data_IF_701287548581
#
_entry.id   IF_701287548581
#
_cell.length_a   1.000
_cell.length_b   1.000
_cell.length_c   1.000
_cell.angle_alpha   90.00
_cell.angle_beta   90.00
_cell.angle_gamma   90.00
#
_symmetry.space_group_name_H-M   'P 1'
#
loop_
_entity.id
_entity.type
_entity.pdbx_description
1 polymer ?
#
# COMPACT_ATOMS: atom_id res chain seq x y z
N UNK A 1 0.31 23.74 36.36
CA UNK A 1 0.80 22.62 37.19
C UNK A 1 0.86 21.48 35.99
N UNK A 2 2.56 21.20 36.14
CA UNK A 2 2.80 20.35 34.92
C UNK A 2 2.93 18.63 35.14
N UNK A 3 2.16 17.80 34.53
CA UNK A 3 1.78 16.70 34.52
C UNK A 3 2.75 15.82 33.33
N UNK A 4 3.94 15.04 34.45
CA UNK A 4 5.33 15.01 33.51
C UNK A 4 4.37 13.26 33.09
N UNK A 5 4.40 12.67 32.37
CA UNK A 5 3.95 11.62 31.75
C UNK A 5 5.23 10.87 31.71
N UNK A 6 5.53 9.80 32.60
CA UNK A 6 6.84 8.92 32.40
C UNK A 6 6.60 7.78 31.94
N UNK A 7 6.63 7.16 30.51
CA UNK A 7 6.69 6.31 29.62
C UNK A 7 7.89 5.43 30.27
N UNK A 8 7.65 4.19 31.04
CA UNK A 8 8.24 3.07 31.43
C UNK A 8 8.76 2.46 29.72
N UNK A 9 9.20 2.09 29.34
CA UNK A 9 10.07 1.51 28.33
C UNK A 9 10.96 0.34 29.08
N UNK A 10 9.99 -1.20 28.63
CA UNK A 10 10.28 -1.96 29.01
C UNK A 10 10.97 -2.91 27.96
N UNK A 11 12.53 -2.76 27.53
CA UNK A 11 13.10 -3.56 26.72
C UNK A 11 12.95 -4.94 26.72
N UNK A 12 12.80 -5.89 26.12
CA UNK A 12 12.14 -7.40 26.13
C UNK A 12 13.51 -7.95 25.64
N UNK A 13 14.26 -7.81 26.30
CA UNK A 13 15.69 -8.66 26.38
C UNK A 13 15.11 -9.94 25.86
N UNK A 14 15.17 -10.46 24.19
CA UNK A 14 14.97 -11.70 23.53
C UNK A 14 16.48 -12.10 23.98
N UNK A 15 16.86 -13.49 24.16
CA UNK A 15 18.02 -14.06 24.03
C UNK A 15 18.30 -14.65 22.21
N UNK A 16 19.41 -14.36 21.72
CA UNK A 16 19.57 -14.56 20.80
C UNK A 16 20.43 -16.07 20.89
N UNK A 17 19.14 -16.77 20.80
CA UNK A 17 19.79 -18.26 20.46
C UNK A 17 19.92 -18.49 19.21
N UNK A 18 21.59 -18.09 18.79
CA UNK A 18 22.43 -18.81 17.75
C UNK A 18 21.93 -20.35 16.77
N UNK A 19 21.03 -20.55 16.09
CA UNK A 19 20.65 -21.72 15.79
C UNK A 19 21.55 -22.07 14.43
N UNK A 20 22.90 -22.80 15.05
CA UNK A 20 23.93 -23.08 14.06
C UNK A 20 23.17 -24.15 13.31
N UNK A 21 22.89 -24.08 11.87
CA UNK A 21 22.27 -24.65 10.68
C UNK A 21 23.23 -25.77 10.39
N UNK A 22 23.49 -26.94 11.02
CA UNK A 22 24.18 -27.95 9.95
C UNK A 22 23.59 -28.52 8.84
N UNK A 23 24.58 -27.79 7.87
CA UNK A 23 24.39 -28.38 6.44
C UNK A 23 24.82 -30.19 6.76
N UNK A 24 23.69 -30.85 6.77
CA UNK A 24 23.90 -32.02 7.07
C UNK A 24 23.96 -32.31 5.10
N UNK A 25 25.11 -32.76 4.34
CA UNK A 25 24.64 -33.48 2.58
C UNK A 25 24.24 -34.68 3.22
N UNK A 26 23.15 -34.65 1.96
CA UNK A 26 22.58 -36.08 2.32
C UNK A 26 23.22 -37.47 1.73
N UNK A 27 23.50 -37.75 2.75
CA UNK A 27 23.77 -39.54 2.06
C UNK A 27 22.61 -40.59 1.61
N UNK A 28 22.55 -40.23 0.54
CA UNK A 28 21.27 -41.53 -0.70
C UNK A 28 21.81 -42.66 -0.01
N UNK A 29 20.88 -43.01 1.34
CA UNK A 29 21.11 -44.24 1.82
C UNK A 29 19.58 -45.07 1.11
N UNK A 30 20.56 -46.60 0.46
CA UNK A 30 19.52 -47.07 -0.80
C UNK A 30 17.82 -47.52 0.03
N UNK A 31 17.31 -47.33 1.30
CA UNK A 31 16.44 -47.66 1.64
C UNK A 31 15.11 -45.96 2.00
N UNK A 32 15.70 -45.04 1.21
CA UNK A 32 15.15 -43.56 1.36
C UNK A 32 13.84 -43.85 0.19
N UNK A 33 12.21 -44.82 0.36
CA UNK A 33 11.30 -44.34 -0.18
C UNK A 33 10.94 -43.39 0.49
N UNK A 34 10.48 -41.90 -0.27
CA UNK A 34 9.60 -41.04 0.31
C UNK A 34 8.40 -41.62 1.32
N UNK A 35 8.25 -41.93 2.94
CA UNK A 35 6.86 -42.28 2.86
C UNK A 35 6.35 -41.07 3.22
N UNK A 36 5.24 -40.64 2.29
CA UNK A 36 4.58 -39.70 2.39
C UNK A 36 3.61 -40.03 3.53
N UNK A 37 3.23 -39.34 4.69
CA UNK A 37 1.80 -39.35 5.37
C UNK A 37 0.82 -39.73 4.03
N UNK A 38 0.06 -40.85 4.69
CA UNK A 38 -1.88 -41.20 3.70
C UNK A 38 -2.40 -40.03 4.21
N UNK A 39 -2.60 -39.21 3.28
CA UNK A 39 -3.74 -37.93 3.14
C UNK A 39 -4.82 -38.58 3.36
N UNK A 40 -5.31 -38.90 4.56
CA UNK A 40 -6.91 -39.24 4.69
C UNK A 40 -7.46 -38.04 5.11
N UNK A 41 -8.61 -37.90 4.37
CA UNK A 41 -9.70 -37.09 5.08
C UNK A 41 -10.26 -36.39 6.18
N UNK A 42 -9.37 -37.66 6.89
CA UNK A 42 -9.14 -37.17 8.82
C UNK A 42 -8.27 -36.05 8.80
N UNK A 43 -7.83 -35.32 8.04
CA UNK A 43 -6.47 -34.48 8.19
C UNK A 43 -7.22 -32.94 8.94
N UNK A 44 -6.15 -32.38 9.80
CA UNK A 44 -6.64 -31.27 10.03
C UNK A 44 -7.16 -29.89 9.14
N UNK A 45 -6.95 -30.69 7.70
CA UNK A 45 -7.40 -29.36 6.70
C UNK A 45 -8.44 -29.88 5.94
N UNK A 46 -8.73 -30.88 6.03
CA UNK A 46 -10.30 -31.41 5.86
C UNK A 46 -11.46 -30.89 6.97
N UNK A 47 -11.07 -31.29 7.86
CA UNK A 47 -11.90 -31.00 9.57
C UNK A 47 -11.84 -29.32 9.22
N UNK A 48 -11.20 -28.36 9.02
CA UNK A 48 -10.94 -27.13 9.13
C UNK A 48 -11.73 -26.55 8.00
N UNK A 49 -11.64 -27.17 6.19
CA UNK A 49 -12.52 -26.76 5.32
C UNK A 49 -14.23 -26.91 5.46
N UNK A 50 -14.15 -28.31 6.24
CA UNK A 50 -16.02 -28.71 6.77
C UNK A 50 -16.32 -27.48 7.58
N UNK A 51 -15.71 -27.76 9.06
CA UNK A 51 -16.32 -26.00 9.57
C UNK A 51 -16.21 -24.80 9.35
N UNK A 52 -15.23 -24.32 7.80
CA UNK A 52 -15.51 -23.06 7.37
C UNK A 52 -16.61 -22.88 6.66
N UNK A 53 -16.68 -24.31 5.89
CA UNK A 53 -18.28 -24.40 4.87
C UNK A 53 -19.53 -24.83 5.67
N UNK A 54 -19.59 -25.54 7.04
CA UNK A 54 -20.60 -25.25 7.64
C UNK A 54 -20.90 -23.99 8.05
N UNK A 55 -19.77 -23.20 8.56
CA UNK A 55 -19.71 -21.53 9.03
C UNK A 55 -20.35 -21.22 7.91
N UNK A 56 -19.59 -20.88 7.10
CA UNK A 56 -20.18 -20.52 5.84
C UNK A 56 -21.92 -20.33 5.33
N UNK A 57 -22.67 -21.40 5.57
CA UNK A 57 -24.00 -21.72 5.49
C UNK A 57 -24.86 -21.22 6.53
N UNK A 58 -24.19 -21.31 7.85
CA UNK A 58 -24.89 -21.19 8.75
C UNK A 58 -25.21 -19.30 9.11
N UNK A 59 -23.95 -18.72 8.75
CA UNK A 59 -24.07 -17.53 8.62
C UNK A 59 -24.64 -16.70 7.10
N UNK A 60 -25.12 -17.70 5.98
CA UNK A 60 -26.22 -17.58 4.98
C UNK A 60 -27.13 -17.61 5.81
N UNK A 61 -27.79 -18.59 6.07
CA UNK A 61 -29.21 -18.16 6.70
C UNK A 61 -29.47 -17.39 7.76
N UNK A 62 -29.24 -17.42 8.48
CA UNK A 62 -29.00 -16.06 9.47
C UNK A 62 -29.20 -14.90 8.70
N UNK A 63 -28.23 -14.42 8.12
CA UNK A 63 -28.43 -13.62 6.80
C UNK A 63 -29.69 -13.32 5.84
N UNK A 64 -30.28 -14.19 5.69
CA UNK A 64 -31.36 -14.52 5.32
C UNK A 64 -32.95 -14.44 6.12
N UNK A 65 -32.64 -15.10 6.94
CA UNK A 65 -33.59 -14.53 8.31
C UNK A 65 -33.50 -13.40 8.62
N UNK A 66 -32.73 -12.90 8.59
CA UNK A 66 -32.82 -11.33 9.45
C UNK A 66 -32.71 -10.16 8.00
N UNK A 67 -32.31 -10.06 7.35
CA UNK A 67 -32.62 -9.74 5.90
C UNK A 67 -33.92 -9.55 5.14
N UNK A 68 -34.71 -11.23 5.58
CA UNK A 68 -35.82 -11.29 4.98
C UNK A 68 -37.24 -9.86 5.63
N UNK A 69 -36.50 -9.50 6.73
CA UNK A 69 -37.55 -8.82 7.60
C UNK A 69 -37.77 -6.85 7.04
N UNK A 70 -36.91 -6.96 6.18
CA UNK A 70 -37.63 -5.73 5.36
C UNK A 70 -36.52 -4.32 5.94
N UNK A 71 -36.10 -3.92 6.83
CA UNK A 71 -35.94 -2.82 6.89
C UNK A 71 -35.00 -2.82 8.35
N UNK A 72 -34.19 -4.27 8.97
CA UNK A 72 -32.96 -3.91 9.29
C UNK A 72 -32.11 -4.47 8.86
N UNK A 73 -30.69 -3.02 8.55
CA UNK A 73 -29.78 -3.31 8.49
C UNK A 73 -28.73 -4.94 9.17
N UNK A 74 -28.15 -5.75 7.75
CA UNK A 74 -27.53 -7.04 8.55
C UNK A 74 -26.73 -6.55 9.75
N UNK A 75 -26.46 -7.29 11.56
CA UNK A 75 -25.92 -6.81 12.46
C UNK A 75 -24.40 -6.61 12.09
N UNK A 76 -23.45 -7.56 11.25
CA UNK A 76 -22.65 -7.19 10.96
C UNK A 76 -22.05 -6.03 10.57
N UNK A 77 -23.56 -5.14 9.48
CA UNK A 77 -22.83 -3.69 9.31
C UNK A 77 -23.69 -2.92 10.22
N UNK A 78 -23.83 -3.14 11.04
CA UNK A 78 -24.67 -2.08 12.36
C UNK A 78 -23.44 -2.03 13.24
N UNK A 79 -22.85 -3.16 12.94
CA UNK A 79 -21.48 -3.68 14.00
C UNK A 79 -20.37 -2.54 13.19
N UNK A 80 -20.27 -2.91 12.27
CA UNK A 80 -18.99 -1.91 11.47
C UNK A 80 -19.56 -0.37 11.53
N UNK A 81 -20.64 -0.09 11.03
CA UNK A 81 -21.26 1.23 10.97
C UNK A 81 -20.99 1.81 12.74
N UNK A 82 -21.34 0.76 13.75
CA UNK A 82 -20.88 1.65 15.02
C UNK A 82 -19.60 1.85 15.47
N UNK A 83 -18.52 1.17 14.79
CA UNK A 83 -17.04 1.37 14.77
C UNK A 83 -16.49 2.73 13.65
N UNK A 84 -17.16 2.61 12.71
CA UNK A 84 -17.46 3.62 11.90
C UNK A 84 -17.00 5.13 12.30
N UNK A 85 -16.64 5.98 11.29
CA UNK A 85 -17.04 7.85 11.69
C UNK A 85 -17.98 8.32 11.03
N UNK A 86 -18.95 9.30 11.82
CA UNK A 86 -20.17 9.31 10.95
C UNK A 86 -19.48 9.87 9.84
N UNK A 87 -20.82 9.99 8.67
CA UNK A 87 -20.32 10.61 7.51
C UNK A 87 -20.59 12.12 7.28
N UNK A 88 -21.23 12.63 8.53
CA UNK A 88 -20.94 14.00 8.51
C UNK A 88 -20.36 14.55 8.99
N UNK A 89 -19.27 13.82 9.94
CA UNK A 89 -17.87 14.12 10.42
C UNK A 89 -16.56 14.12 9.29
N UNK A 90 -16.87 13.02 8.31
CA UNK A 90 -16.16 13.05 7.10
C UNK A 90 -16.47 14.45 6.00
N UNK A 91 -17.71 14.26 5.78
CA UNK A 91 -18.11 15.24 5.08
C UNK A 91 -17.50 16.77 5.53
N UNK A 92 -17.38 17.38 6.69
CA UNK A 92 -16.80 18.10 7.15
C UNK A 92 -15.20 18.24 7.17
N UNK A 93 -14.76 17.17 7.54
CA UNK A 93 -13.26 17.08 6.65
C UNK A 93 -12.83 17.20 6.08
N UNK A 94 -13.71 16.85 4.79
CA UNK A 94 -13.36 16.51 3.48
C UNK A 94 -13.48 18.34 3.10
N UNK A 95 -14.74 19.12 3.41
CA UNK A 95 -14.67 20.18 3.15
C UNK A 95 -13.82 20.83 3.51
N UNK A 96 -13.21 21.01 4.92
CA UNK A 96 -12.13 22.08 5.44
C UNK A 96 -10.64 21.61 4.07
N UNK A 97 -10.78 20.21 3.75
CA UNK A 97 -9.60 19.97 2.93
C UNK A 97 -10.14 20.38 1.79
N UNK A 98 -11.29 20.76 1.09
CA UNK A 98 -11.20 21.49 -0.13
C UNK A 98 -10.84 22.94 -0.01
N UNK A 99 -11.31 23.49 1.05
CA UNK A 99 -10.87 24.59 1.16
C UNK A 99 -9.61 25.12 1.51
N UNK A 100 -8.84 24.45 2.14
CA UNK A 100 -7.24 24.42 2.44
C UNK A 100 -6.93 24.31 0.69
N UNK A 101 -7.68 23.25 -0.15
CA UNK A 101 -6.52 23.14 -1.54
C UNK A 101 -6.82 24.03 -2.12
N UNK A 102 -7.97 24.86 -2.39
CA UNK A 102 -8.64 25.90 -2.88
C UNK A 102 -7.31 28.20 -2.40
N UNK A 103 -7.26 27.35 -0.88
CA UNK A 103 -6.52 28.86 -0.80
C UNK A 103 -5.24 28.13 -1.38
N UNK A 104 -4.53 27.54 -0.93
CA UNK A 104 -3.27 27.03 -1.65
C UNK A 104 -3.01 27.14 -3.21
N UNK A 105 -4.24 26.86 -3.82
CA UNK A 105 -4.18 26.91 -5.61
C UNK A 105 -4.24 28.47 -5.51
N UNK A 106 -5.18 29.74 -5.31
CA UNK A 106 -5.15 30.98 -5.01
C UNK A 106 -3.51 31.40 -4.72
N UNK A 107 -2.89 31.26 -3.36
CA UNK A 107 -1.55 31.49 -3.03
C UNK A 107 -0.33 30.88 -4.23
N UNK A 108 -0.67 29.99 -5.18
CA UNK A 108 0.07 29.84 -5.75
C UNK A 108 0.18 30.42 -7.21
N UNK A 109 -0.93 30.57 -7.71
CA UNK A 109 -1.27 31.96 -8.82
C UNK A 109 -0.17 33.23 -7.99
N UNK A 110 -0.84 33.74 -7.03
CA UNK A 110 -0.20 34.34 -6.59
C UNK A 110 1.68 34.66 -6.56
N UNK A 111 1.79 33.85 -6.11
CA UNK A 111 3.47 33.12 -6.30
C UNK A 111 3.82 32.89 -7.33
N UNK A 112 2.94 32.17 -8.50
CA UNK A 112 3.42 32.28 -10.08
C UNK A 112 3.49 33.83 -10.87
N UNK A 113 2.55 34.75 -10.36
CA UNK A 113 2.60 35.96 -11.45
C UNK A 113 3.45 37.00 -10.53
N UNK A 114 3.91 36.85 -9.11
CA UNK A 114 4.36 37.76 -8.73
C UNK A 114 6.39 37.03 -8.95
N UNK A 115 6.50 35.91 -9.46
CA UNK A 115 7.92 35.09 -10.29
C UNK A 115 7.68 35.69 -11.07
N UNK A 116 9.16 36.26 -11.55
CA UNK A 116 9.66 36.62 -13.28
C UNK A 116 9.98 34.96 -13.32
N UNK A 117 9.76 34.91 -14.66
CA UNK A 117 9.85 33.36 -15.70
C UNK A 117 11.06 33.21 -15.51
N UNK A 118 11.66 31.71 -15.23
CA UNK A 118 13.13 31.31 -14.86
C UNK A 118 13.52 31.74 -16.43
N UNK A 119 14.96 32.42 -16.18
CA UNK A 119 16.02 32.19 -17.39
C UNK A 119 16.71 31.20 -17.14
N UNK A 120 16.36 29.84 -18.18
CA UNK A 120 17.72 29.10 -17.82
C UNK A 120 18.61 29.56 -19.21
N UNK A 121 19.98 29.49 -18.42
CA UNK A 121 21.10 30.04 -18.98
C UNK A 121 21.66 28.72 -19.40
N UNK A 122 21.86 27.99 -20.46
CA UNK A 122 22.71 26.60 -20.46
C UNK A 122 24.16 27.24 -20.95
N UNK A 123 24.98 26.43 -20.02
CA UNK A 123 26.63 26.33 -19.94
C UNK A 123 26.97 26.40 -21.54
N UNK A 124 26.21 25.00 -21.91
CA UNK A 124 27.19 24.46 -23.12
C UNK A 124 25.74 24.21 -23.90
N UNK A 125 25.78 25.48 -24.95
CA UNK A 125 24.78 25.32 -25.87
C UNK A 125 24.94 24.40 -27.41
N UNK A 126 25.79 24.04 -27.09
CA UNK A 126 26.69 23.35 -28.33
C UNK A 126 26.38 21.72 -27.83
N UNK A 127 25.68 21.50 -27.29
CA UNK A 127 25.68 19.88 -26.70
C UNK A 127 24.60 19.67 -27.50
N UNK A 128 23.55 20.36 -27.96
CA UNK A 128 22.16 19.82 -29.25
C UNK A 128 22.78 19.26 -30.23
N UNK A 129 23.93 19.87 -30.49
CA UNK A 129 24.30 19.26 -32.23
C UNK A 129 25.24 18.25 -31.65
N UNK A 130 25.48 17.74 -30.88
CA UNK A 130 26.55 16.28 -30.58
C UNK A 130 25.99 15.01 -30.12
N UNK A 131 24.97 15.30 -30.53
CA UNK A 131 23.80 14.16 -30.51
C UNK A 131 24.47 12.83 -31.37
N UNK A 132 24.72 11.96 -31.39
CA UNK A 132 24.64 10.80 -32.17
C UNK A 132 23.72 10.16 -32.79
N UNK A 133 23.93 10.03 -33.85
CA UNK A 133 22.69 9.78 -34.58
C UNK A 133 22.72 7.79 -35.06
N UNK A 134 23.59 7.28 -34.37
CA UNK A 134 23.84 5.60 -33.75
C UNK A 134 23.68 4.94 -32.86
N UNK A 135 23.10 5.80 -31.61
CA UNK A 135 22.86 5.31 -30.31
C UNK A 135 21.75 5.75 -29.33
N UNK A 136 20.87 5.89 -30.38
CA UNK A 136 19.22 6.32 -29.34
C UNK A 136 18.83 5.58 -29.09
N UNK A 137 18.16 4.73 -27.57
CA UNK A 137 17.38 4.22 -27.25
C UNK A 137 16.01 5.40 -27.10
N UNK A 138 14.56 4.11 -27.15
CA UNK A 138 13.61 5.58 -27.30
C UNK A 138 13.46 5.70 -25.79
N UNK A 139 12.77 7.37 -25.80
CA UNK A 139 12.72 7.72 -25.06
C UNK A 139 13.92 8.68 -24.11
N UNK A 140 15.45 8.42 -24.72
CA UNK A 140 16.24 9.46 -24.33
C UNK A 140 16.63 10.92 -25.02
N UNK A 141 15.77 11.00 -26.16
CA UNK A 141 16.18 11.73 -27.33
C UNK A 141 14.33 12.76 -27.26
N UNK A 142 14.64 14.23 -27.53
CA UNK A 142 13.43 14.68 -27.53
C UNK A 142 13.79 15.92 -28.90
N UNK A 143 12.82 16.07 -29.63
CA UNK A 143 12.90 16.85 -30.83
C UNK A 143 13.18 17.96 -30.62
N UNK A 144 14.20 19.31 -30.83
CA UNK A 144 14.68 20.53 -30.69
C UNK A 144 14.93 21.10 -31.58
N UNK A 145 13.95 20.49 -32.61
CA UNK A 145 14.62 21.45 -34.07
C UNK A 145 13.82 23.25 -33.99
N UNK A 146 12.89 23.54 -33.08
CA UNK A 146 12.31 24.49 -33.07
C UNK A 146 12.96 25.13 -31.66
N UNK A 147 13.87 24.91 -31.48
CA UNK A 147 14.65 25.25 -30.28
C UNK A 147 15.67 26.14 -30.65
N UNK A 148 15.12 27.53 -30.29
CA UNK A 148 15.60 28.75 -30.63
C UNK A 148 16.46 28.99 -29.85
N UNK A 149 17.86 28.99 -29.68
CA UNK A 149 18.79 29.30 -28.59
C UNK A 149 19.14 30.71 -28.86
N UNK A 150 19.03 31.49 -28.04
CA UNK A 150 20.03 32.80 -27.99
C UNK A 150 21.22 32.59 -27.67
N UNK A 151 22.32 33.05 -28.62
CA UNK A 151 23.71 33.22 -28.44
C UNK A 151 23.73 34.84 -28.40
N UNK A 152 24.28 35.17 -27.10
CA UNK A 152 24.72 36.45 -27.18
C UNK A 152 25.01 37.40 -28.77
#
# INVERSE_FOLDING_TARGET
>A
MASRILSSTRLVRAPLTRQITRRNFASDAKDASPKFAEETFNGNIWRNTVIAVIAGVAIYRIDQHLTNQGEEKHPFTKWIEYHMESSEDMDKFNQQKLDDASKLAEYRLVVQEAQRAPIYRLRNPESFERASPRGLVTGQQVDLSDLKVRSD
#
